data_IF_691608124335
#
_entry.id   IF_691608124335
#
_cell.length_a   1.000
_cell.length_b   1.000
_cell.length_c   1.000
_cell.angle_alpha   90.00
_cell.angle_beta   90.00
_cell.angle_gamma   90.00
#
_symmetry.space_group_name_H-M   'P 1'
#
loop_
_entity.id
_entity.type
_entity.pdbx_description
1 polymer ?
#
# COMPACT_ATOMS: atom_id res chain seq x y z
N UNK A 1 -10.76 -5.66 -17.21
CA UNK A 1 -9.84 -5.39 -16.49
C UNK A 1 -11.05 -4.64 -15.19
N UNK A 2 -11.11 -4.21 -13.84
CA UNK A 2 -12.30 -3.46 -13.09
C UNK A 2 -10.80 -2.99 -12.41
N UNK A 3 -11.00 -1.92 -12.05
CA UNK A 3 -10.11 -0.83 -10.77
C UNK A 3 -11.25 -0.17 -10.40
N UNK A 4 -11.09 -0.41 -9.01
CA UNK A 4 -11.63 0.70 -7.72
C UNK A 4 -11.28 2.55 -8.12
N UNK A 5 -12.29 2.94 -7.69
CA UNK A 5 -12.32 4.17 -7.02
C UNK A 5 -11.85 4.20 -5.29
N UNK A 6 -10.74 4.32 -5.26
CA UNK A 6 -10.58 4.33 -4.09
C UNK A 6 -11.12 5.52 -2.51
N UNK A 7 -11.57 5.34 -1.39
CA UNK A 7 -12.05 6.42 -1.13
C UNK A 7 -10.98 7.37 -0.94
N UNK A 8 -11.64 8.70 -1.33
CA UNK A 8 -10.67 10.23 -1.09
C UNK A 8 -10.30 10.38 -2.82
N UNK A 9 -11.17 9.29 -4.01
CA UNK A 9 -10.94 9.72 -5.53
C UNK A 9 -12.47 9.61 -5.44
N UNK A 10 -12.54 9.74 -7.06
CA UNK A 10 -13.64 9.69 -7.33
C UNK A 10 -14.75 10.37 -7.38
N UNK A 11 -15.85 9.56 -6.65
CA UNK A 11 -17.30 10.00 -6.31
C UNK A 11 -17.10 10.48 -4.75
N UNK A 12 -15.86 10.13 -4.20
CA UNK A 12 -15.75 10.29 -2.80
C UNK A 12 -14.22 11.52 -2.59
N UNK A 13 -14.10 11.83 -3.39
CA UNK A 13 -13.05 13.21 -3.52
C UNK A 13 -13.18 13.71 -2.32
N UNK A 14 -14.24 14.53 -1.86
CA UNK A 14 -14.64 15.11 -0.35
C UNK A 14 -13.97 15.02 0.85
N UNK A 15 -13.47 13.17 0.70
CA UNK A 15 -12.81 13.06 1.89
C UNK A 15 -11.35 12.55 1.86
N UNK A 16 -10.59 12.57 2.94
CA UNK A 16 -9.43 12.08 2.59
C UNK A 16 -9.02 10.70 2.24
N UNK A 17 -8.40 10.65 1.68
CA UNK A 17 -7.83 9.56 1.17
C UNK A 17 -6.92 8.24 2.58
N UNK A 18 -7.23 7.54 2.98
CA UNK A 18 -7.02 6.51 4.16
C UNK A 18 -5.68 5.70 3.70
N UNK A 19 -4.19 6.85 3.33
CA UNK A 19 -3.65 6.01 2.70
C UNK A 19 -2.98 4.86 3.22
N UNK A 20 -2.84 3.57 3.13
CA UNK A 20 -1.97 2.54 3.74
C UNK A 20 -3.00 2.13 5.01
N UNK A 21 -3.94 2.34 4.88
CA UNK A 21 -5.26 1.49 6.20
C UNK A 21 -5.83 0.65 5.56
N UNK A 22 -4.58 -0.47 6.35
CA UNK A 22 -5.08 -2.09 5.40
C UNK A 22 -6.82 -2.56 5.46
N UNK A 23 -7.36 -2.12 6.84
CA UNK A 23 -9.16 -2.48 6.35
C UNK A 23 -9.61 -2.17 5.27
N UNK A 24 -9.64 -0.38 4.98
CA UNK A 24 -10.59 0.11 4.27
C UNK A 24 -9.73 -0.07 3.05
N UNK A 25 -8.43 -0.70 2.45
CA UNK A 25 -8.26 -0.99 1.51
C UNK A 25 -8.66 -2.43 0.85
N UNK A 26 -8.76 -3.17 1.91
CA UNK A 26 -9.09 -4.64 1.79
C UNK A 26 -10.90 -4.79 1.18
N UNK A 27 -11.05 -3.55 1.70
CA UNK A 27 -12.97 -3.62 2.11
C UNK A 27 -12.87 -3.26 0.41
N UNK A 28 -12.50 -2.07 0.27
CA UNK A 28 -13.01 -1.44 -1.41
C UNK A 28 -12.57 -2.25 -2.50
N UNK A 29 -11.76 -3.47 -2.50
CA UNK A 29 -11.17 -4.11 -3.27
C UNK A 29 -12.36 -5.54 -3.51
N UNK A 30 -13.00 -5.69 -2.11
CA UNK A 30 -13.78 -6.83 -1.75
C UNK A 30 -15.20 -6.25 -2.17
N UNK A 31 -15.21 -5.12 -2.44
CA UNK A 31 -17.03 -4.45 -2.58
C UNK A 31 -16.81 -4.29 -4.00
N UNK A 32 -16.00 -4.01 -4.82
CA UNK A 32 -15.64 -3.68 -6.00
C UNK A 32 -15.90 -5.30 -6.73
N UNK A 33 -15.28 -6.37 -5.87
CA UNK A 33 -15.56 -7.94 -6.56
C UNK A 33 -17.08 -8.18 -6.60
N UNK A 34 -17.90 -7.90 -5.28
CA UNK A 34 -19.46 -7.91 -4.96
C UNK A 34 -19.64 -7.15 -6.30
N UNK A 35 -20.22 -6.10 -6.37
CA UNK A 35 -20.40 -4.90 -7.20
C UNK A 35 -20.08 -5.64 -8.91
N UNK A 36 -19.19 -5.95 -8.90
CA UNK A 36 -18.80 -6.50 -10.30
C UNK A 36 -19.72 -7.86 -10.66
N UNK A 37 -19.81 -8.78 -9.89
CA UNK A 37 -20.82 -9.71 -9.83
C UNK A 37 -21.79 -9.96 -10.02
N UNK A 38 -22.40 -8.45 -9.14
CA UNK A 38 -23.96 -8.26 -9.80
C UNK A 38 -24.13 -7.56 -11.16
N UNK A 39 -23.21 -6.72 -11.42
CA UNK A 39 -23.52 -5.99 -12.40
C UNK A 39 -23.23 -7.17 -13.53
N UNK A 40 -22.62 -8.20 -13.45
CA UNK A 40 -22.07 -8.70 -14.54
C UNK A 40 -23.65 -9.96 -14.69
N UNK A 41 -24.16 -9.79 -13.87
CA UNK A 41 -25.51 -10.76 -13.74
C UNK A 41 -26.36 -10.30 -14.10
N UNK A 42 -26.68 -8.74 -13.69
CA UNK A 42 -28.01 -7.71 -14.01
C UNK A 42 -27.96 -7.56 -15.44
N UNK A 43 -26.94 -7.65 -16.26
CA UNK A 43 -26.62 -7.56 -17.60
C UNK A 43 -26.28 -8.52 -18.49
N UNK A 44 -26.46 -9.87 -17.56
CA UNK A 44 -26.19 -11.40 -18.21
C UNK A 44 -25.33 -11.79 -18.97
N UNK A 45 -23.83 -10.77 -18.88
CA UNK A 45 -22.43 -11.44 -19.85
C UNK A 45 -21.68 -12.39 -18.49
N UNK A 46 -22.00 -13.38 -19.27
CA UNK A 46 -21.31 -14.33 -19.14
C UNK A 46 -19.48 -14.24 -19.34
N UNK A 47 -18.86 -15.06 -18.05
CA UNK A 47 -17.78 -14.68 -17.37
C UNK A 47 -16.94 -16.24 -17.29
N UNK A 48 -15.18 -16.59 -16.97
CA UNK A 48 -15.40 -17.57 -16.61
C UNK A 48 -15.36 -17.96 -15.05
N UNK A 49 -15.85 -16.96 -14.41
CA UNK A 49 -15.81 -17.09 -13.17
C UNK A 49 -14.28 -16.60 -12.12
N UNK A 50 -13.07 -17.13 -12.50
CA UNK A 50 -11.75 -16.91 -12.24
C UNK A 50 -11.28 -15.09 -12.08
N UNK A 51 -11.13 -14.79 -10.92
CA UNK A 51 -10.76 -13.46 -10.07
C UNK A 51 -9.30 -13.47 -10.27
N UNK A 52 -8.87 -12.48 -10.69
CA UNK A 52 -6.87 -12.06 -10.39
C UNK A 52 -7.37 -10.89 -9.62
N UNK A 53 -5.90 -10.87 -8.76
CA UNK A 53 -5.86 -9.60 -7.82
C UNK A 53 -4.41 -9.07 -8.76
N UNK A 54 -4.20 -7.92 -8.75
CA UNK A 54 -3.05 -7.36 -9.24
C UNK A 54 -2.69 -5.82 -8.94
N UNK A 55 -1.62 -5.57 -8.42
CA UNK A 55 -1.57 -3.89 -8.19
C UNK A 55 -0.04 -4.09 -8.02
N UNK A 56 0.14 -2.78 -8.06
CA UNK A 56 2.04 -1.90 -8.10
C UNK A 56 1.98 -0.66 -7.18
N UNK A 57 3.03 -0.73 -6.16
CA UNK A 57 2.92 -0.02 -5.30
C UNK A 57 1.97 0.54 -4.17
N UNK A 58 1.55 1.24 -4.07
CA UNK A 58 -0.07 1.06 -2.91
C UNK A 58 -0.62 0.45 -3.67
N UNK A 59 -0.98 -0.38 -4.54
CA UNK A 59 -1.77 -1.08 -5.20
C UNK A 59 -1.00 -2.91 -5.04
N UNK A 60 0.19 -2.99 -4.69
CA UNK A 60 0.59 -4.29 -4.63
C UNK A 60 0.04 -4.39 -2.88
N UNK A 61 0.50 -3.33 -1.73
CA UNK A 61 -0.09 -3.11 -0.75
C UNK A 61 -1.51 -3.71 -0.26
N UNK A 62 -2.32 -3.04 -1.24
CA UNK A 62 -3.51 -3.21 -1.22
C UNK A 62 -4.02 -4.85 -1.75
N UNK A 63 -3.67 -4.67 -2.79
CA UNK A 63 -3.70 -6.45 -3.38
C UNK A 63 -3.41 -7.65 -2.10
N UNK A 64 -2.16 -7.23 -1.42
CA UNK A 64 -1.76 -8.50 0.00
C UNK A 64 -3.25 -8.26 0.85
N UNK A 65 -3.90 -6.80 1.48
CA UNK A 65 -4.53 -6.29 2.55
C UNK A 65 -5.94 -6.94 1.69
N UNK A 66 -6.03 -7.62 0.54
CA UNK A 66 -7.35 -7.98 0.14
C UNK A 66 -7.44 -9.50 0.51
N UNK A 67 -6.18 -9.99 -0.24
CA UNK A 67 -5.89 -11.60 -0.35
C UNK A 67 -6.02 -11.76 1.03
N UNK A 68 -5.27 -11.23 2.08
CA UNK A 68 -5.44 -11.89 3.63
C UNK A 68 -6.77 -11.24 4.08
N UNK A 69 -7.64 -10.41 3.94
CA UNK A 69 -9.04 -10.80 4.23
C UNK A 69 -9.63 -11.28 3.92
N UNK A 70 -10.03 -12.30 2.46
CA UNK A 70 -10.99 -12.96 1.36
C UNK A 70 -10.35 -14.40 2.59
N UNK A 71 -8.81 -14.77 2.56
CA UNK A 71 -8.68 -15.57 2.99
C UNK A 71 -8.56 -16.09 4.25
N UNK A 72 -8.80 -15.18 5.28
CA UNK A 72 -8.90 -15.73 6.62
C UNK A 72 -10.18 -14.74 7.47
N UNK A 73 -10.73 -14.16 6.45
CA UNK A 73 -12.12 -13.60 7.41
C UNK A 73 -13.43 -14.65 6.99
N UNK A 74 -13.97 -15.25 7.37
CA UNK A 74 -15.25 -16.20 7.62
C UNK A 74 -16.53 -15.31 6.65
N UNK A 75 -16.15 -13.85 6.41
CA UNK A 75 -17.33 -13.31 6.45
C UNK A 75 -17.30 -12.91 4.41
N UNK A 76 -16.12 -12.87 3.97
CA UNK A 76 -16.00 -12.66 2.71
C UNK A 76 -15.03 -14.20 2.15
N UNK A 77 -14.63 -15.23 2.66
CA UNK A 77 -14.48 -16.60 2.43
C UNK A 77 -14.59 -17.45 1.31
N UNK A 78 -15.88 -16.89 0.96
CA UNK A 78 -16.56 -17.35 -0.51
C UNK A 78 -15.97 -16.43 -1.94
N UNK A 79 -15.41 -15.81 -1.78
CA UNK A 79 -14.41 -15.18 -2.94
C UNK A 79 -13.19 -15.73 -3.09
N UNK A 80 -13.53 -16.83 -4.31
CA UNK A 80 -11.98 -17.80 -4.89
C UNK A 80 -11.20 -16.94 -5.56
N UNK A 81 -10.05 -16.68 -4.75
CA UNK A 81 -8.89 -15.91 -6.17
C UNK A 81 -8.26 -17.40 -6.87
N UNK A 82 -8.56 -16.81 -7.85
CA UNK A 82 -7.61 -17.68 -8.90
C UNK A 82 -5.70 -17.51 -9.00
N UNK A 83 -5.54 -16.47 -9.18
CA UNK A 83 -4.28 -15.63 -9.09
C UNK A 83 -3.79 -14.81 -8.56
N UNK A 84 -2.87 -14.04 -7.81
CA UNK A 84 -2.68 -13.15 -6.90
C UNK A 84 -1.09 -12.63 -7.54
N UNK A 85 -1.07 -10.85 -8.04
CA UNK A 85 0.18 -10.54 -8.56
C UNK A 85 0.41 -9.26 -7.49
N UNK A 86 1.81 -9.08 -6.62
CA UNK A 86 2.11 -8.32 -5.89
C UNK A 86 3.26 -7.18 -6.25
N UNK A 87 3.21 -5.99 -6.42
CA UNK A 87 4.47 -5.48 -6.80
C UNK A 87 5.47 -4.56 -5.82
N UNK A 88 6.37 -4.39 -5.69
CA UNK A 88 6.69 -3.23 -4.64
C UNK A 88 5.63 -2.55 -3.52
N UNK A 89 5.41 -3.52 -2.99
CA UNK A 89 4.43 -2.62 -1.86
C UNK A 89 4.72 -2.29 -0.75
N UNK A 90 4.39 -1.63 0.54
CA UNK A 90 4.97 -1.16 1.54
C UNK A 90 3.80 -2.24 2.56
N UNK A 91 4.99 -3.43 2.53
CA UNK A 91 4.05 -4.20 3.52
C UNK A 91 4.45 -4.15 4.68
N UNK A 92 5.53 -3.83 6.07
CA UNK A 92 6.08 -3.75 6.80
C UNK A 92 6.18 -2.92 6.79
N UNK A 93 4.98 -1.94 7.40
CA UNK A 93 5.29 -0.02 7.13
C UNK A 93 6.36 0.72 8.29
N UNK A 94 6.41 0.04 9.92
CA UNK A 94 7.64 -0.06 10.39
C UNK A 94 8.99 0.10 9.94
N UNK A 95 9.15 -1.48 9.24
CA UNK A 95 10.57 -1.38 8.36
C UNK A 95 10.65 -0.05 7.01
N UNK A 96 9.46 -0.03 6.46
CA UNK A 96 9.84 1.46 5.23
C UNK A 96 9.79 2.79 6.33
N UNK A 97 9.60 2.79 6.78
CA UNK A 97 9.06 4.20 8.24
C UNK A 97 10.89 4.26 8.78
N UNK A 98 11.45 3.32 8.58
CA UNK A 98 12.80 3.04 9.65
C UNK A 98 13.87 3.19 8.70
N UNK A 99 13.84 2.66 7.72
CA UNK A 99 14.54 3.01 6.35
C UNK A 99 14.43 4.21 5.84
N UNK A 100 13.57 4.97 5.79
CA UNK A 100 13.38 6.56 5.51
C UNK A 100 13.77 6.91 6.34
N UNK A 101 13.84 7.12 8.06
CA UNK A 101 14.21 7.87 8.66
C UNK A 101 16.27 7.71 8.80
N UNK A 102 16.69 6.43 8.07
CA UNK A 102 18.09 6.29 8.04
C UNK A 102 18.46 6.47 7.05
N UNK A 103 18.02 7.38 5.54
CA UNK A 103 18.03 7.91 5.20
C UNK A 103 18.34 9.59 5.03
N UNK A 104 19.61 10.36 4.92
CA UNK A 104 19.68 11.57 4.80
C UNK A 104 18.62 12.33 4.06
N UNK A 105 18.61 12.05 3.15
CA UNK A 105 17.57 12.36 2.10
C UNK A 105 16.31 11.62 1.79
N UNK A 106 15.06 12.05 1.42
CA UNK A 106 14.03 11.26 1.27
C UNK A 106 13.60 11.49 -0.47
N UNK A 107 13.25 11.53 -1.34
CA UNK A 107 12.86 11.89 -2.74
C UNK A 107 11.56 12.08 -2.58
N UNK A 108 10.91 11.47 -2.37
CA UNK A 108 9.36 11.68 -2.40
C UNK A 108 8.71 11.93 -0.98
N UNK A 109 8.74 13.05 0.24
CA UNK A 109 8.11 13.63 0.82
C UNK A 109 6.84 13.54 0.78
N UNK A 110 6.05 13.45 0.24
CA UNK A 110 4.74 13.22 -0.32
C UNK A 110 3.81 12.19 0.12
N UNK A 111 4.78 11.05 -0.21
CA UNK A 111 4.04 9.54 0.63
C UNK A 111 4.54 9.95 2.12
N UNK A 112 5.30 9.90 2.59
CA UNK A 112 5.45 10.13 3.93
C UNK A 112 4.44 11.36 4.86
N UNK A 113 3.83 12.56 4.09
CA UNK A 113 3.24 13.61 4.18
C UNK A 113 1.92 12.63 4.63
N UNK A 114 1.53 12.10 3.66
CA UNK A 114 -0.39 11.28 2.59
C UNK A 114 -0.48 10.14 4.00
N UNK A 115 1.21 9.50 4.49
CA UNK A 115 0.79 7.99 5.41
C UNK A 115 0.40 9.08 7.10
N UNK A 116 1.00 9.99 7.24
CA UNK A 116 1.04 10.62 8.53
C UNK A 116 -0.58 11.39 8.51
N UNK A 117 -0.90 12.32 7.97
CA UNK A 117 -2.03 13.04 7.53
C UNK A 117 -3.22 11.85 7.13
N UNK A 118 -3.16 10.99 6.74
CA UNK A 118 -4.10 9.98 6.83
C UNK A 118 -4.47 9.35 8.11
N UNK A 119 -3.23 8.91 8.22
CA UNK A 119 -3.74 8.23 10.04
C UNK A 119 -4.07 9.16 10.87
N UNK A 120 -3.91 10.55 11.02
CA UNK A 120 -4.68 11.38 11.75
C UNK A 120 -5.54 11.43 11.62
N UNK A 121 -6.51 11.63 10.34
CA UNK A 121 -7.11 11.53 9.80
C UNK A 121 -8.04 10.20 10.62
N UNK A 122 -8.06 9.21 9.80
CA UNK A 122 -8.57 7.93 10.08
C UNK A 122 -8.54 7.31 11.24
N UNK A 123 -7.60 7.55 11.93
CA UNK A 123 -7.91 7.33 13.50
C UNK A 123 -8.42 8.58 14.15
N UNK A 124 -8.59 9.41 13.75
CA UNK A 124 -9.55 10.97 14.81
C UNK A 124 -7.99 11.16 16.03
N UNK A 125 -7.10 11.21 15.56
CA UNK A 125 -6.13 11.51 16.58
C UNK A 125 -6.46 13.29 16.64
N UNK A 126 -6.99 14.19 16.02
CA UNK A 126 -6.87 15.38 15.87
C UNK A 126 -5.83 16.35 16.21
N UNK A 127 -4.91 15.76 15.80
CA UNK A 127 -3.36 16.52 16.07
C UNK A 127 -3.33 17.31 15.06
N UNK A 128 -2.64 18.64 15.77
CA UNK A 128 -2.53 19.57 14.82
C UNK A 128 -0.92 19.35 13.55
N UNK A 129 -1.21 19.55 12.54
CA UNK A 129 -0.06 19.37 11.73
C UNK A 129 1.43 19.92 12.70
N UNK A 130 1.70 20.97 13.23
CA UNK A 130 2.74 21.40 14.10
C UNK A 130 3.01 19.89 14.63
N UNK A 131 2.56 19.29 15.23
CA UNK A 131 3.02 18.08 16.28
C UNK A 131 3.65 17.05 15.31
N UNK A 132 3.29 17.01 13.72
CA UNK A 132 3.69 16.14 13.08
C UNK A 132 5.30 16.87 12.34
N UNK A 133 5.10 17.95 11.64
CA UNK A 133 5.84 18.85 10.52
C UNK A 133 6.36 19.96 11.43
N UNK A 134 7.62 20.23 10.92
CA UNK A 134 8.03 21.60 11.23
C UNK A 134 7.93 22.56 10.07
N UNK A 135 8.11 23.46 10.87
CA UNK A 135 7.36 25.43 10.10
C UNK A 135 8.60 25.67 8.98
N UNK A 136 8.32 25.76 7.61
CA UNK A 136 6.77 26.51 7.28
C UNK A 136 6.20 24.97 6.82
N UNK A 137 6.80 24.34 6.35
CA UNK A 137 6.13 23.05 5.94
C UNK A 137 4.71 22.72 6.92
N UNK A 138 4.63 23.00 7.98
CA UNK A 138 3.48 22.42 8.65
C UNK A 138 2.02 23.19 8.35
N UNK A 139 2.75 24.58 7.42
CA UNK A 139 1.36 25.30 7.76
C UNK A 139 0.87 25.15 6.45
N UNK A 140 2.00 24.61 5.25
CA UNK A 140 1.15 24.16 4.22
C UNK A 140 0.27 23.08 3.91
N UNK A 141 0.44 21.83 4.68
CA UNK A 141 -0.26 20.67 4.78
C UNK A 141 -1.84 20.82 3.95
N UNK A 142 -2.66 22.11 5.24
CA UNK A 142 -3.86 21.69 4.75
C UNK A 142 -4.31 22.17 3.21
N UNK A 143 -3.20 22.60 2.47
CA UNK A 143 -3.90 23.07 1.22
C UNK A 143 -2.73 21.66 0.38
N UNK A 144 -2.29 20.92 0.53
CA UNK A 144 -1.35 20.02 -0.02
C UNK A 144 -2.31 18.66 0.37
N UNK A 145 -2.87 18.50 1.10
CA UNK A 145 -3.75 17.28 1.44
C UNK A 145 -5.71 16.83 1.45
N UNK A 146 -5.73 18.45 0.80
CA UNK A 146 -6.64 18.62 0.72
C UNK A 146 -7.74 17.82 -0.76
N UNK A 147 -6.96 16.76 -1.47
CA UNK A 147 -7.44 15.86 -3.09
C UNK A 147 -7.30 16.96 -4.44
N UNK A 148 -6.70 17.81 -4.09
CA UNK A 148 -6.54 19.34 -5.56
C UNK A 148 -5.34 18.82 -5.92
N UNK A 149 -4.06 18.21 -5.13
CA UNK A 149 -2.63 18.00 -6.14
C UNK A 149 -2.22 16.98 -6.05
N UNK A 150 -1.35 16.57 -7.07
CA UNK A 150 -1.02 15.39 -7.42
C UNK A 150 0.57 14.58 -6.37
N UNK A 151 0.44 14.01 -6.35
CA UNK A 151 2.09 13.85 -5.42
C UNK A 151 3.78 14.58 -6.42
N UNK A 152 3.58 14.90 -7.35
CA UNK A 152 4.97 15.79 -7.82
C UNK A 152 4.54 17.08 -7.46
N UNK A 153 3.19 17.53 -7.25
CA UNK A 153 3.23 19.48 -6.73
C UNK A 153 3.64 19.13 -5.38
N UNK A 154 2.81 17.96 -4.55
CA UNK A 154 2.78 17.81 -3.18
C UNK A 154 4.94 17.75 -2.59
N UNK A 155 5.61 16.50 -3.40
CA UNK A 155 6.77 16.91 -3.48
C UNK A 155 7.62 17.84 -3.57
N UNK A 156 7.23 18.53 -4.63
CA UNK A 156 7.64 20.18 -5.23
C UNK A 156 7.64 21.24 -3.67
N UNK A 157 7.07 21.23 -3.39
CA UNK A 157 6.40 21.94 -1.82
C UNK A 157 6.99 21.91 -0.73
N UNK A 158 7.55 20.45 -0.48
CA UNK A 158 8.53 20.12 0.81
C UNK A 158 9.72 19.92 0.48
N UNK A 159 10.28 19.57 1.71
CA UNK A 159 11.39 19.38 1.39
C UNK A 159 11.58 17.64 1.45
N UNK A 160 13.01 17.63 0.84
CA UNK A 160 13.83 15.98 0.70
C UNK A 160 14.18 15.27 2.08
N UNK A 161 14.76 16.56 3.06
CA UNK A 161 15.50 16.40 4.48
C UNK A 161 14.62 15.91 5.13
N UNK A 162 14.58 14.57 5.45
CA UNK A 162 13.11 14.04 6.44
C UNK A 162 13.65 15.01 7.46
N UNK A 163 14.72 14.49 8.27
CA UNK A 163 14.37 15.59 9.47
C UNK A 163 14.18 16.97 9.95
N UNK A 164 14.39 18.17 8.40
CA UNK A 164 13.84 19.17 8.48
C UNK A 164 12.53 19.49 7.97
N UNK A 165 12.01 17.77 7.51
CA UNK A 165 10.50 18.38 7.15
C UNK A 165 9.95 17.83 8.42
N UNK A 166 10.42 16.97 9.47
CA UNK A 166 9.30 16.09 11.09
C UNK A 166 9.67 17.39 11.71
N UNK A 167 8.83 17.39 12.64
CA UNK A 167 8.90 18.05 13.94
C UNK A 167 10.10 17.28 14.99
N UNK A 168 11.29 18.01 15.47
CA UNK A 168 12.19 17.40 16.35
C UNK A 168 11.59 16.46 17.44
N UNK A 169 10.52 16.54 17.83
CA UNK A 169 10.01 15.63 18.96
C UNK A 169 8.94 14.82 18.56
N UNK A 170 8.63 14.90 17.47
CA UNK A 170 7.93 13.41 16.26
C UNK A 170 9.35 12.51 15.77
N UNK A 171 10.22 12.93 15.49
CA UNK A 171 11.37 12.12 15.14
C UNK A 171 11.78 11.54 16.18
N UNK A 172 12.09 11.94 17.64
CA UNK A 172 12.10 11.36 18.82
C UNK A 172 11.35 10.12 19.10
N UNK A 173 10.33 10.53 18.43
CA UNK A 173 9.29 9.59 19.04
C UNK A 173 8.98 8.40 17.80
N UNK A 174 9.93 8.69 16.57
CA UNK A 174 9.68 7.71 15.55
C UNK A 174 11.04 6.81 16.13
N UNK A 175 11.76 7.37 16.41
CA UNK A 175 13.55 7.11 16.45
C UNK A 175 13.60 5.69 17.96
N UNK A 176 12.55 6.05 19.30
CA UNK A 176 12.63 5.20 19.63
C UNK A 176 11.72 3.78 19.66
N UNK A 177 12.91 2.65 19.79
CA UNK A 177 12.58 1.41 19.44
C UNK A 177 11.60 0.84 20.55
N UNK A 178 11.43 1.49 21.63
CA UNK A 178 10.38 0.94 22.32
C UNK A 178 8.99 1.73 23.00
N UNK A 179 8.99 2.85 21.74
CA UNK A 179 7.88 4.13 21.90
C UNK A 179 6.33 3.15 21.25
N UNK A 180 6.00 3.27 22.12
CA UNK A 180 4.24 3.16 21.79
C UNK A 180 3.17 4.13 21.76
N UNK A 181 4.29 5.13 21.09
CA UNK A 181 3.05 6.09 20.10
C UNK A 181 1.87 6.08 19.55
N UNK A 182 0.69 6.07 19.28
CA UNK A 182 -0.37 6.08 18.13
C UNK A 182 0.12 6.09 16.85
N UNK A 183 1.33 6.58 16.38
CA UNK A 183 1.43 6.59 14.61
C UNK A 183 2.36 5.15 14.98
N UNK A 184 3.20 4.57 16.02
CA UNK A 184 4.03 3.31 15.52
C UNK A 184 2.83 2.33 15.53
N UNK A 185 1.97 2.66 16.54
CA UNK A 185 0.86 1.25 16.55
C UNK A 185 0.35 0.89 15.63
N UNK A 186 -0.23 2.36 14.69
CA UNK A 186 -0.85 2.39 13.70
C UNK A 186 -0.37 2.00 12.08
N UNK A 187 1.56 2.01 12.33
CA UNK A 187 1.77 1.29 11.49
C UNK A 187 1.98 -0.25 11.85
N UNK A 188 1.85 -0.57 12.65
CA UNK A 188 2.54 -2.37 13.37
C UNK A 188 0.75 -2.71 12.68
N UNK A 189 -0.40 -1.85 13.37
CA UNK A 189 -1.80 -2.35 13.13
C UNK A 189 -1.90 -2.73 11.19
N UNK A 190 -1.27 -1.50 10.86
CA UNK A 190 -1.26 -1.71 9.10
C UNK A 190 -0.76 -2.57 8.34
N UNK A 191 0.63 -2.91 8.41
CA UNK A 191 1.65 -3.48 7.87
C UNK A 191 1.29 -4.98 7.66
N UNK A 192 1.02 -5.33 6.67
CA UNK A 192 0.85 -6.82 5.77
C UNK A 192 0.95 -7.78 6.92
N UNK A 193 -0.12 -8.55 7.69
CA UNK A 193 0.30 -10.01 8.61
C UNK A 193 0.93 -11.01 7.97
N UNK A 194 1.68 -11.47 8.33
CA UNK A 194 2.07 -13.05 7.98
C UNK A 194 0.85 -14.08 7.78
N UNK A 195 0.75 -14.99 6.76
CA UNK A 195 -0.03 -16.11 7.26
C UNK A 195 0.46 -17.12 5.94
N UNK A 196 -0.40 -18.21 6.02
CA UNK A 196 -0.08 -19.41 5.47
C UNK A 196 -1.19 -18.79 4.02
N UNK A 197 -0.42 -18.41 2.83
CA UNK A 197 -1.06 -18.06 1.69
C UNK A 197 -1.80 -19.61 0.72
N UNK A 198 -2.75 -19.69 0.52
CA UNK A 198 -3.57 -20.78 -0.35
C UNK A 198 -3.86 -20.90 -1.80
N UNK A 199 -3.51 -19.80 -2.03
CA UNK A 199 -3.48 -19.24 -3.46
C UNK A 199 -2.54 -18.93 -4.11
N UNK A 200 -2.77 -19.23 -5.48
CA UNK A 200 -1.31 -18.53 -6.16
C UNK A 200 -0.46 -16.80 -6.03
N UNK A 201 0.44 -17.15 -5.78
CA UNK A 201 0.79 -15.69 -5.18
C UNK A 201 1.86 -15.48 -6.25
N UNK A 202 2.23 -14.41 -6.96
CA UNK A 202 3.49 -13.93 -7.35
C UNK A 202 3.58 -12.98 -6.53
N UNK A 203 5.50 -12.24 -5.53
CA UNK A 203 5.51 -10.72 -5.61
C UNK A 203 6.53 -10.62 -6.48
N UNK A 204 6.61 -9.29 -6.47
CA UNK A 204 7.73 -8.40 -7.55
C UNK A 204 8.20 -7.05 -7.37
N UNK A 205 9.65 -6.99 -7.27
CA UNK A 205 10.26 -5.71 -6.51
C UNK A 205 11.55 -6.19 -7.82
N UNK A 206 11.19 -4.59 -8.28
CA UNK A 206 12.51 -3.82 -8.78
C UNK A 206 13.90 -3.78 -7.75
N UNK A 207 14.65 -4.45 -8.31
CA UNK A 207 16.33 -4.52 -7.51
C UNK A 207 17.05 -2.80 -7.15
N UNK A 208 16.68 -1.86 -8.00
CA UNK A 208 16.61 -0.40 -7.89
C UNK A 208 15.40 0.41 -7.72
N UNK A 209 14.78 -0.07 -6.81
CA UNK A 209 13.71 0.76 -6.27
C UNK A 209 14.49 1.56 -5.41
N UNK A 210 13.98 2.63 -5.48
CA UNK A 210 14.65 4.14 -5.21
C UNK A 210 12.84 4.79 -3.65
N UNK A 211 12.40 4.48 -4.12
CA UNK A 211 10.83 4.74 -3.73
C UNK A 211 10.45 3.88 -1.90
N UNK A 212 10.78 2.65 -2.44
CA UNK A 212 10.13 1.36 -1.28
C UNK A 212 11.44 0.57 -1.57
N UNK A 213 11.80 0.38 -0.37
CA UNK A 213 12.82 -0.90 -0.33
C UNK A 213 12.82 -2.34 -0.26
N UNK A 214 13.60 -2.62 -1.48
CA UNK A 214 13.29 -4.02 -2.18
C UNK A 214 13.74 -4.96 -1.07
N UNK A 215 14.27 -5.08 0.03
CA UNK A 215 14.44 -5.87 1.28
C UNK A 215 12.84 -6.00 1.64
N UNK A 216 11.93 -5.00 1.99
CA UNK A 216 10.82 -5.03 2.52
C UNK A 216 9.64 -6.10 1.73
N UNK A 217 10.22 -6.50 0.53
CA UNK A 217 9.16 -7.37 -0.91
C UNK A 217 9.66 -8.67 0.34
N UNK A 218 11.25 -8.94 0.13
CA UNK A 218 12.00 -10.06 0.54
C UNK A 218 11.61 -10.63 1.81
N UNK A 219 11.55 -9.63 2.55
CA UNK A 219 10.87 -10.09 3.85
C UNK A 219 9.23 -10.39 4.48
N UNK A 220 8.25 -9.92 3.42
CA UNK A 220 7.11 -10.16 3.18
C UNK A 220 7.11 -12.13 2.86
N UNK A 221 7.88 -12.54 1.58
CA UNK A 221 8.31 -13.46 0.91
C UNK A 221 8.46 -14.71 1.67
N UNK A 222 9.53 -14.55 2.59
CA UNK A 222 10.44 -15.39 3.34
C UNK A 222 9.22 -15.40 4.75
N UNK A 223 8.81 -14.72 5.61
CA UNK A 223 7.90 -15.05 6.21
C UNK A 223 6.96 -15.64 5.18
N UNK A 224 6.13 -15.08 4.59
CA UNK A 224 4.54 -16.09 4.02
C UNK A 224 5.50 -17.92 3.90
N UNK A 225 6.73 -17.63 2.82
CA UNK A 225 7.48 -19.52 3.22
C UNK A 225 7.61 -20.15 4.42
N UNK A 226 7.80 -19.24 5.26
CA UNK A 226 8.29 -19.82 6.84
C UNK A 226 6.53 -20.14 7.35
N UNK A 227 5.63 -19.77 7.15
CA UNK A 227 4.14 -20.05 7.06
C UNK A 227 3.77 -20.84 6.54
N UNK A 228 4.74 -21.60 5.41
CA UNK A 228 4.11 -22.80 4.61
C UNK A 228 3.45 -22.62 3.33
N UNK A 229 3.68 -21.42 3.07
CA UNK A 229 3.08 -21.22 1.46
C UNK A 229 3.66 -21.18 0.33
N UNK A 230 3.27 -22.72 0.16
CA UNK A 230 4.04 -23.34 -1.15
C UNK A 230 3.68 -22.50 -2.77
N UNK A 231 2.70 -21.99 -2.89
CA UNK A 231 2.45 -21.22 -3.98
C UNK A 231 2.83 -20.10 -4.11
N UNK A 232 3.24 -19.26 -3.35
CA UNK A 232 3.86 -18.22 -3.41
C UNK A 232 5.45 -18.36 -4.15
N UNK A 233 5.68 -17.28 -5.03
CA UNK A 233 6.80 -16.84 -5.43
C UNK A 233 7.04 -15.66 -5.60
N UNK A 234 8.63 -15.27 -5.63
CA UNK A 234 8.87 -14.33 -5.76
C UNK A 234 9.71 -13.70 -7.23
N UNK A 235 9.30 -12.97 -7.52
CA UNK A 235 10.31 -11.89 -9.32
C UNK A 235 11.06 -10.67 -9.06
N UNK A 236 12.65 -11.25 -8.87
CA UNK A 236 13.53 -10.21 -8.99
C UNK A 236 13.23 -9.51 -10.34
N UNK A 237 12.37 -7.83 -10.54
CA UNK A 237 13.05 -7.50 -11.55
C UNK A 237 14.01 -6.68 -11.68
N UNK A 238 15.19 -7.09 -12.09
CA UNK A 238 16.10 -6.68 -12.20
C UNK A 238 16.40 -5.68 -13.00
N UNK A 239 17.37 -4.39 -12.57
CA UNK A 239 17.82 -3.65 -13.36
C UNK A 239 16.60 -2.23 -13.27
N UNK A 240 14.90 -2.56 -12.64
CA UNK A 240 13.91 -1.96 -12.82
C UNK A 240 14.01 -1.71 -11.27
N UNK A 241 13.83 -0.05 -11.67
CA UNK A 241 13.29 1.09 -10.63
C UNK A 241 11.80 1.12 -9.95
N UNK A 242 11.15 1.66 -9.24
CA UNK A 242 10.18 1.71 -9.02
C UNK A 242 9.20 1.90 -10.29
N UNK A 243 9.59 2.82 -10.90
CA UNK A 243 8.78 2.77 -12.06
C UNK A 243 8.72 2.31 -13.23
N UNK A 244 9.38 1.73 -13.90
CA UNK A 244 10.36 0.83 -14.84
C UNK A 244 9.59 -0.67 -14.24
N UNK A 245 9.46 -1.11 -12.77
CA UNK A 245 9.07 -2.14 -12.55
C UNK A 245 7.68 -2.74 -12.46
N UNK A 246 6.80 -1.13 -12.28
CA UNK A 246 5.74 -1.87 -12.70
C UNK A 246 5.36 -2.01 -13.66
N UNK A 247 5.78 -2.02 -15.29
CA UNK A 247 5.44 -2.13 -16.37
C UNK A 247 5.65 -3.57 -16.54
N UNK A 248 7.46 -3.91 -16.04
CA UNK A 248 7.81 -5.06 -15.83
C UNK A 248 6.87 -6.26 -15.50
N UNK A 249 6.24 -5.36 -14.14
CA UNK A 249 5.59 -6.76 -13.73
C UNK A 249 4.15 -6.81 -14.55
N UNK A 250 3.52 -5.76 -15.33
CA UNK A 250 2.44 -6.43 -16.04
C UNK A 250 2.69 -7.19 -16.86
N UNK A 251 3.97 -6.85 -18.00
CA UNK A 251 4.92 -7.87 -19.11
C UNK A 251 4.89 -8.89 -18.69
N UNK A 252 5.12 -9.46 -17.31
CA UNK A 252 5.44 -11.19 -16.43
C UNK A 252 4.17 -11.73 -16.10
N UNK A 253 2.56 -10.63 -15.50
CA UNK A 253 2.07 -11.33 -14.77
C UNK A 253 0.70 -11.29 -15.76
N UNK A 254 0.59 -10.60 -16.81
CA UNK A 254 -0.58 -11.01 -18.31
C UNK A 254 -0.42 -12.48 -18.53
N UNK A 255 1.14 -12.90 -19.31
CA UNK A 255 1.48 -14.42 -19.44
C UNK A 255 0.63 -15.42 -18.90
N UNK A 256 1.46 -14.88 -17.45
CA UNK A 256 1.18 -15.65 -16.53
C UNK A 256 -0.64 -15.73 -16.02
N UNK A 257 -1.34 -14.74 -15.92
CA UNK A 257 -2.44 -14.86 -15.62
C UNK A 257 -3.66 -15.71 -17.15
N UNK A 258 -2.86 -15.70 -18.11
CA UNK A 258 -3.85 -16.24 -19.81
C UNK A 258 -3.35 -18.03 -19.45
N UNK A 259 -2.09 -17.97 -18.88
CA UNK A 259 -1.93 -19.79 -18.43
C UNK A 259 -2.93 -20.70 -17.36
N UNK A 260 -3.81 -19.35 -16.70
CA UNK A 260 -4.22 -20.15 -15.50
C UNK A 260 -5.78 -19.92 -15.68
N UNK A 261 -6.46 -19.50 -17.01
CA UNK A 261 -7.91 -19.26 -17.63
C UNK A 261 -8.26 -20.74 -17.79
#
# INVERSE_FOLDING_TARGET
VIEADFIGYGSSQQVAHPYYDRSTSADVVIDLIYATKQYLKEKNIDHNRKIFLAGYSEGGYVTMAALHKIENDAAVSNLKITATAAGAGGYNLNHMLDHIMEQPIYPYPAYLGLIITGYNITYDWQKPYQYFFSSPYAEKFPDLVNGTKGGSQINTALTIVTKDLLNPDFVAELSDKNSTSDFKKALLKNSIPTWRVRGSLRLYHGNQDEILPYENSIELYNDLQTQGSSLVTFRTLSGHNHETGGEAMIFDMIPWFKSLK
#
